data_IF_614639528994
#
_entry.id   IF_614639528994
#
_cell.length_a   1.000
_cell.length_b   1.000
_cell.length_c   1.000
_cell.angle_alpha   90.00
_cell.angle_beta   90.00
_cell.angle_gamma   90.00
#
_symmetry.space_group_name_H-M   'P 1'
#
loop_
_entity.id
_entity.type
_entity.pdbx_description
1 polymer ?
#
# COMPACT_ATOMS: atom_id res chain seq x y z
N UNK A 1 -28.20 -18.04 -13.79
CA UNK A 1 -27.65 -17.50 -12.61
C UNK A 1 -26.15 -16.98 -13.21
N UNK A 2 -25.72 -15.52 -13.01
CA UNK A 2 -24.26 -14.88 -13.62
C UNK A 2 -23.06 -15.49 -13.58
N UNK A 3 -22.82 -16.71 -14.36
CA UNK A 3 -21.56 -17.19 -14.17
C UNK A 3 -20.30 -16.42 -14.78
N UNK A 4 -19.07 -16.14 -14.04
CA UNK A 4 -17.84 -15.53 -15.07
C UNK A 4 -16.71 -16.49 -14.73
N UNK A 5 -16.01 -16.46 -15.90
CA UNK A 5 -15.15 -17.11 -16.05
C UNK A 5 -14.00 -17.29 -14.84
N UNK A 6 -13.91 -16.09 -14.15
CA UNK A 6 -13.02 -15.51 -13.17
C UNK A 6 -13.44 -16.81 -11.52
N UNK A 7 -14.87 -17.05 -11.72
CA UNK A 7 -15.48 -17.57 -11.13
C UNK A 7 -15.30 -19.40 -10.91
N UNK A 8 -15.11 -19.88 -12.65
CA UNK A 8 -15.02 -21.19 -12.68
C UNK A 8 -13.67 -21.42 -12.58
N UNK A 9 -12.41 -20.39 -12.82
CA UNK A 9 -11.50 -20.48 -12.33
C UNK A 9 -10.99 -20.56 -11.38
N UNK A 10 -11.66 -19.72 -10.06
CA UNK A 10 -11.44 -20.35 -8.87
C UNK A 10 -12.18 -21.98 -8.38
N UNK A 11 -13.34 -22.27 -8.88
CA UNK A 11 -14.01 -23.55 -8.65
C UNK A 11 -13.11 -24.52 -9.29
N UNK A 12 -12.49 -24.66 -10.40
CA UNK A 12 -11.76 -25.01 -10.87
C UNK A 12 -10.21 -25.36 -10.00
N UNK A 13 -9.42 -24.35 -9.98
CA UNK A 13 -8.40 -23.98 -9.46
C UNK A 13 -7.91 -24.48 -7.58
N UNK A 14 -9.51 -24.79 -7.02
CA UNK A 14 -9.82 -24.89 -5.82
C UNK A 14 -10.46 -26.62 -5.56
N UNK A 15 -10.72 -27.24 -6.67
CA UNK A 15 -11.50 -28.31 -7.08
C UNK A 15 -12.87 -28.25 -6.21
N UNK A 16 -13.66 -26.98 -6.52
CA UNK A 16 -14.59 -26.98 -5.64
C UNK A 16 -16.13 -27.63 -6.15
N UNK A 17 -15.95 -28.70 -6.92
CA UNK A 17 -16.71 -28.89 -7.53
C UNK A 17 -17.00 -30.50 -7.14
N UNK A 18 -18.33 -31.13 -7.27
CA UNK A 18 -18.45 -32.94 -7.01
C UNK A 18 -17.86 -33.78 -7.98
N UNK A 19 -16.72 -34.38 -7.69
CA UNK A 19 -15.34 -34.78 -7.99
C UNK A 19 -16.42 -36.19 -8.00
N UNK A 20 -17.51 -37.01 -7.70
CA UNK A 20 -17.69 -38.49 -8.19
C UNK A 20 -18.43 -38.65 -9.15
N UNK A 21 -17.66 -39.72 -10.16
CA UNK A 21 -17.52 -40.41 -11.32
C UNK A 21 -17.82 -38.93 -12.38
N UNK A 22 -16.72 -37.78 -12.63
CA UNK A 22 -16.14 -37.23 -13.33
C UNK A 22 -16.20 -37.55 -14.43
N UNK A 23 -16.87 -37.32 -16.01
CA UNK A 23 -16.23 -38.02 -16.59
C UNK A 23 -16.91 -36.71 -18.01
N UNK A 24 -15.69 -36.77 -18.94
CA UNK A 24 -16.38 -36.15 -20.45
C UNK A 24 -17.60 -36.17 -20.49
N UNK A 25 -18.07 -34.95 -21.68
CA UNK A 25 -18.88 -34.59 -22.17
C UNK A 25 -19.65 -35.93 -22.89
N UNK A 26 -18.42 -36.55 -23.67
CA UNK A 26 -18.43 -37.99 -24.31
C UNK A 26 -18.44 -39.13 -23.76
N UNK A 27 -18.30 -39.23 -22.44
CA UNK A 27 -18.38 -39.77 -21.50
C UNK A 27 -17.22 -40.75 -20.88
N UNK A 28 -16.13 -40.37 -21.14
CA UNK A 28 -14.84 -41.29 -20.77
C UNK A 28 -14.58 -40.24 -19.22
N UNK A 29 -14.39 -41.38 -18.56
CA UNK A 29 -13.79 -40.75 -16.94
C UNK A 29 -12.76 -40.02 -17.01
N UNK A 30 -12.60 -38.76 -15.93
CA UNK A 30 -11.76 -38.26 -15.87
C UNK A 30 -11.30 -38.13 -14.40
N UNK A 31 -9.94 -37.85 -14.36
CA UNK A 31 -9.47 -37.95 -12.91
C UNK A 31 -8.59 -36.62 -12.81
N UNK A 32 -8.83 -35.80 -11.90
CA UNK A 32 -7.89 -34.16 -11.29
C UNK A 32 -7.10 -35.05 -10.86
N UNK A 33 -5.63 -35.18 -11.82
CA UNK A 33 -4.20 -35.20 -10.88
C UNK A 33 -3.57 -34.11 -10.35
N UNK A 34 -3.79 -33.00 -11.01
CA UNK A 34 -3.04 -31.54 -10.81
C UNK A 34 -4.30 -30.81 -11.74
N UNK A 35 -5.04 -29.75 -11.77
CA UNK A 35 -5.71 -28.86 -12.21
C UNK A 35 -4.65 -28.06 -13.10
N UNK A 36 -3.51 -27.66 -12.63
CA UNK A 36 -2.48 -26.90 -13.08
C UNK A 36 -1.79 -25.60 -12.54
N UNK A 37 -1.94 -24.23 -12.84
CA UNK A 37 -0.92 -23.50 -12.76
C UNK A 37 -1.83 -21.93 -13.63
N UNK A 38 -2.70 -21.70 -12.98
CA UNK A 38 -3.62 -20.39 -12.90
C UNK A 38 -2.57 -19.29 -13.87
N UNK A 39 -2.40 -18.74 -15.30
CA UNK A 39 -2.03 -18.04 -16.30
C UNK A 39 -2.84 -16.71 -15.61
N UNK A 40 -2.44 -15.75 -16.10
CA UNK A 40 -2.72 -14.13 -15.99
C UNK A 40 -2.37 -13.43 -17.42
N UNK A 41 -1.75 -13.70 -17.98
CA UNK A 41 -1.06 -13.45 -18.96
C UNK A 41 -1.77 -14.17 -20.30
N UNK A 42 -1.64 -13.82 -21.51
CA UNK A 42 -1.77 -14.58 -22.96
C UNK A 42 -1.65 -15.94 -22.99
N UNK A 43 -2.37 -16.59 -23.37
CA UNK A 43 -2.54 -17.98 -23.68
C UNK A 43 -3.69 -18.41 -22.57
N UNK A 44 -3.00 -20.36 -22.43
CA UNK A 44 -4.50 -20.92 -22.30
C UNK A 44 -4.38 -20.52 -20.25
N UNK A 45 -5.82 -20.64 -20.07
CA UNK A 45 -6.34 -20.32 -18.87
C UNK A 45 -5.08 -20.66 -17.50
N UNK A 46 -4.72 -22.56 -17.41
CA UNK A 46 -4.02 -22.86 -17.03
C UNK A 46 -3.16 -23.91 -17.18
N UNK A 47 -1.54 -23.77 -17.34
CA UNK A 47 -0.01 -24.40 -17.62
C UNK A 47 -0.49 -25.73 -16.92
N UNK A 48 0.19 -26.88 -17.78
CA UNK A 48 1.00 -28.06 -16.51
C UNK A 48 -0.38 -28.45 -15.45
N UNK A 49 -1.30 -28.95 -16.15
CA UNK A 49 -2.26 -29.77 -15.58
C UNK A 49 -1.96 -31.03 -15.82
N UNK A 50 -2.22 -31.97 -14.97
CA UNK A 50 -2.44 -33.82 -15.45
C UNK A 50 -3.49 -34.25 -15.01
N UNK A 51 -4.35 -34.81 -16.05
CA UNK A 51 -5.36 -35.22 -16.11
C UNK A 51 -5.43 -36.62 -16.30
N UNK A 52 -6.19 -37.96 -15.67
CA UNK A 52 -6.06 -38.90 -16.60
C UNK A 52 -7.79 -38.68 -17.09
N UNK A 53 -7.70 -39.37 -18.66
CA UNK A 53 -8.96 -39.23 -19.28
C UNK A 53 -9.31 -40.66 -19.86
N UNK A 54 -10.01 -41.76 -20.00
CA UNK A 54 -9.96 -42.87 -19.78
C UNK A 54 -8.65 -43.70 -18.84
N UNK A 55 -8.08 -44.23 -19.79
CA UNK A 55 -6.77 -45.23 -19.93
C UNK A 55 -5.55 -43.75 -19.55
N UNK A 56 -5.76 -43.02 -20.21
CA UNK A 56 -4.06 -41.60 -21.14
C UNK A 56 -4.44 -40.98 -19.75
N UNK A 57 -2.97 -40.99 -18.87
CA UNK A 57 -2.39 -39.64 -18.43
C UNK A 57 -2.21 -38.78 -19.72
N UNK A 58 -2.93 -37.78 -19.76
CA UNK A 58 -2.29 -36.20 -20.08
C UNK A 58 -1.60 -35.18 -18.88
N UNK A 59 -0.62 -34.47 -20.02
CA UNK A 59 0.15 -32.91 -19.29
C UNK A 59 0.16 -32.34 -20.42
N UNK A 60 -0.46 -31.48 -20.32
CA UNK A 60 -0.60 -30.27 -20.93
C UNK A 60 -1.68 -28.86 -20.06
N UNK A 61 -1.98 -28.45 -20.83
CA UNK A 61 -3.33 -26.99 -20.35
C UNK A 61 -4.36 -27.30 -20.33
N UNK A 62 -5.25 -26.51 -19.86
CA UNK A 62 -6.90 -26.31 -19.48
C UNK A 62 -7.16 -25.13 -19.55
N UNK A 63 -7.90 -25.07 -20.36
CA UNK A 63 -9.03 -23.64 -21.02
C UNK A 63 -10.49 -23.92 -20.20
N UNK A 64 -10.75 -22.67 -19.81
CA UNK A 64 -11.82 -22.36 -18.98
C UNK A 64 -12.86 -21.38 -19.75
N UNK A 65 -13.86 -21.71 -19.78
CA UNK A 65 -15.29 -20.60 -20.58
C UNK A 65 -16.57 -20.94 -19.75
N UNK A 66 -17.30 -20.13 -19.78
CA UNK A 66 -18.94 -20.54 -19.44
C UNK A 66 -19.70 -21.62 -20.32
N UNK A 67 -19.27 -21.16 -21.78
CA UNK A 67 -20.12 -22.01 -22.89
C UNK A 67 -19.03 -22.40 -23.37
N UNK A 68 -19.59 -24.12 -24.07
CA UNK A 68 -18.77 -24.61 -25.02
C UNK A 68 -17.64 -23.93 -26.23
N UNK A 69 -19.11 -22.94 -26.70
CA UNK A 69 -18.92 -22.53 -28.18
C UNK A 69 -18.10 -21.20 -28.41
N UNK A 70 -17.57 -21.00 -27.22
CA UNK A 70 -16.86 -19.68 -26.52
C UNK A 70 -15.39 -20.49 -27.46
N UNK A 71 -14.96 -21.62 -27.19
CA UNK A 71 -13.79 -21.70 -27.73
C UNK A 71 -13.43 -21.38 -29.46
N UNK A 72 -14.79 -21.43 -30.01
CA UNK A 72 -14.55 -21.00 -31.48
C UNK A 72 -14.92 -19.37 -31.45
N UNK A 73 -15.44 -19.13 -30.79
CA UNK A 73 -15.76 -17.25 -30.48
C UNK A 73 -14.15 -16.58 -30.44
N UNK A 74 -13.54 -17.14 -29.66
CA UNK A 74 -12.34 -16.35 -28.94
C UNK A 74 -11.37 -17.52 -29.93
N UNK A 75 -11.45 -18.28 -31.13
CA UNK A 75 -10.85 -18.18 -32.16
C UNK A 75 -9.49 -19.26 -31.50
N UNK A 76 -9.59 -20.06 -30.79
CA UNK A 76 -8.44 -20.66 -29.92
C UNK A 76 -8.23 -22.11 -30.78
N UNK A 77 -9.53 -22.30 -31.67
CA UNK A 77 -9.26 -23.86 -32.39
C UNK A 77 -8.32 -23.44 -33.53
N UNK A 78 -7.78 -22.13 -34.08
CA UNK A 78 -6.72 -21.72 -35.39
C UNK A 78 -5.36 -21.14 -34.55
N UNK A 79 -5.52 -21.16 -32.82
CA UNK A 79 -4.25 -20.45 -32.67
C UNK A 79 -3.34 -21.51 -31.94
N UNK A 80 -2.13 -21.50 -32.41
CA UNK A 80 -1.29 -22.54 -31.92
C UNK A 80 -0.65 -22.58 -30.50
N UNK A 81 -0.77 -21.33 -29.94
CA UNK A 81 -1.32 -21.20 -28.65
C UNK A 81 -1.54 -22.26 -27.67
N UNK A 82 -2.89 -22.73 -28.40
CA UNK A 82 -3.95 -23.48 -27.42
C UNK A 82 -3.77 -25.19 -28.08
N UNK A 83 -2.94 -25.33 -28.79
CA UNK A 83 -2.77 -26.69 -29.61
C UNK A 83 -2.25 -27.76 -28.10
N UNK A 84 -2.00 -27.35 -27.02
CA UNK A 84 -1.61 -28.49 -26.09
C UNK A 84 -2.54 -28.30 -24.90
N UNK A 85 -4.13 -27.34 -24.96
CA UNK A 85 -4.80 -27.89 -24.14
C UNK A 85 -5.33 -29.10 -23.94
N UNK A 86 -5.43 -29.47 -23.07
CA UNK A 86 -5.60 -31.24 -23.15
C UNK A 86 -7.14 -31.54 -21.92
N UNK A 87 -7.60 -30.37 -22.01
CA UNK A 87 -9.05 -30.33 -21.30
C UNK A 87 -10.07 -28.92 -21.56
N UNK A 88 -11.16 -29.01 -21.90
CA UNK A 88 -12.11 -27.63 -21.85
C UNK A 88 -12.94 -28.09 -21.19
N UNK A 89 -12.13 -26.88 -20.23
CA UNK A 89 -14.00 -27.21 -19.47
C UNK A 89 -14.72 -25.93 -18.95
N UNK A 90 -16.23 -26.06 -19.00
CA UNK A 90 -17.23 -25.27 -18.97
C UNK A 90 -18.17 -25.39 -18.13
N UNK A 91 -18.84 -24.23 -18.17
CA UNK A 91 -19.88 -24.17 -16.99
C UNK A 91 -20.92 -24.85 -17.61
N UNK A 92 -21.39 -24.63 -19.16
CA UNK A 92 -22.48 -25.29 -19.75
C UNK A 92 -21.75 -25.40 -21.14
N UNK A 93 -22.15 -27.17 -21.25
CA UNK A 93 -22.20 -27.51 -23.26
C UNK A 93 -23.12 -27.45 -23.82
N UNK A 94 -23.27 -25.91 -24.99
CA UNK A 94 -24.02 -25.88 -25.64
C UNK A 94 -23.72 -26.22 -27.11
N UNK A 95 -22.90 -26.93 -27.43
CA UNK A 95 -22.25 -27.52 -28.75
C UNK A 95 -23.56 -28.67 -28.85
N UNK A 96 -23.98 -29.07 -30.60
CA UNK A 96 -24.01 -30.00 -30.69
C UNK A 96 -23.34 -31.22 -31.01
N UNK A 97 -23.87 -32.44 -30.46
CA UNK A 97 -23.21 -33.85 -30.67
C UNK A 97 -22.48 -33.79 -31.95
N UNK A 98 -22.37 -33.38 -32.63
CA UNK A 98 -21.97 -33.74 -33.95
C UNK A 98 -20.80 -33.02 -33.95
N UNK A 99 -20.78 -31.94 -33.22
CA UNK A 99 -19.59 -30.98 -33.21
C UNK A 99 -19.19 -31.52 -31.88
N UNK A 100 -19.25 -32.26 -31.16
CA UNK A 100 -18.59 -32.67 -29.80
C UNK A 100 -17.39 -34.02 -30.15
N UNK A 101 -17.59 -34.82 -31.14
CA UNK A 101 -16.86 -35.37 -31.22
C UNK A 101 -15.85 -35.42 -32.32
N UNK A 102 -15.50 -34.05 -32.64
CA UNK A 102 -13.97 -33.78 -33.37
C UNK A 102 -13.56 -32.38 -32.39
N UNK A 103 -14.00 -32.22 -30.97
CA UNK A 103 -13.54 -31.60 -30.52
C UNK A 103 -12.22 -31.96 -29.26
N UNK A 104 -11.47 -30.99 -28.59
CA UNK A 104 -10.35 -31.72 -27.11
C UNK A 104 -11.56 -31.69 -26.87
N UNK A 105 -11.49 -33.19 -25.25
CA UNK A 105 -12.19 -32.90 -23.97
C UNK A 105 -13.15 -32.16 -23.84
N UNK A 106 -14.59 -32.26 -23.70
CA UNK A 106 -14.73 -31.22 -22.82
C UNK A 106 -15.32 -31.85 -21.09
N UNK A 107 -14.92 -30.93 -20.38
CA UNK A 107 -15.70 -31.60 -19.34
C UNK A 107 -16.73 -30.31 -18.43
N UNK A 108 -17.94 -30.72 -18.16
CA UNK A 108 -19.04 -29.92 -17.78
C UNK A 108 -19.41 -29.94 -16.13
N UNK A 109 -19.20 -29.01 -16.06
CA UNK A 109 -18.96 -28.41 -14.54
C UNK A 109 -20.82 -28.23 -13.88
N UNK A 110 -21.79 -28.01 -14.83
CA UNK A 110 -23.34 -27.98 -14.44
C UNK A 110 -23.67 -28.93 -13.80
N UNK A 111 -24.92 -28.59 -12.77
CA UNK A 111 -25.16 -29.64 -11.72
C UNK A 111 -23.62 -29.63 -10.93
N UNK A 112 -22.47 -29.40 -11.20
CA UNK A 112 -21.72 -30.11 -10.28
C UNK A 112 -21.29 -28.98 -8.82
N UNK A 113 -21.54 -27.52 -9.26
CA UNK A 113 -21.14 -26.66 -8.43
C UNK A 113 -22.19 -26.61 -7.03
N UNK A 114 -21.82 -26.69 -6.17
CA UNK A 114 -22.59 -26.29 -4.86
C UNK A 114 -23.26 -25.09 -4.80
N UNK A 115 -24.28 -25.56 -5.12
CA UNK A 115 -25.70 -23.85 -4.81
C UNK A 115 -25.16 -22.88 -4.03
N UNK A 116 -24.88 -23.01 -2.83
CA UNK A 116 -24.66 -22.02 -1.44
C UNK A 116 -23.06 -22.03 -1.96
N UNK A 117 -22.24 -22.01 -2.40
CA UNK A 117 -21.08 -21.65 -3.07
C UNK A 117 -21.12 -20.67 -3.62
N UNK A 118 -22.13 -21.03 -5.12
CA UNK A 118 -22.63 -19.51 -5.93
C UNK A 118 -23.33 -18.77 -5.11
N UNK A 119 -24.04 -18.81 -4.29
CA UNK A 119 -25.07 -17.97 -3.32
C UNK A 119 -24.00 -17.14 -2.77
N UNK A 120 -22.99 -17.85 -1.96
CA UNK A 120 -22.05 -16.84 -1.41
C UNK A 120 -21.06 -15.85 -2.24
N UNK A 121 -21.05 -16.64 -3.34
CA UNK A 121 -19.95 -15.59 -4.48
C UNK A 121 -20.62 -14.91 -5.22
N UNK A 122 -22.03 -14.63 -5.45
CA UNK A 122 -23.15 -13.81 -5.93
C UNK A 122 -23.39 -13.06 -5.33
N UNK A 123 -23.20 -13.14 -3.67
CA UNK A 123 -23.44 -12.27 -2.89
C UNK A 123 -22.85 -10.92 -2.14
N UNK A 124 -21.24 -11.96 -2.39
CA UNK A 124 -19.99 -11.09 -2.56
C UNK A 124 -19.81 -10.02 -3.74
N UNK A 125 -20.30 -10.53 -4.66
CA UNK A 125 -19.80 -9.37 -6.17
C UNK A 125 -21.10 -9.13 -6.30
N UNK A 126 -22.09 -9.72 -6.35
CA UNK A 126 -22.92 -8.73 -6.77
C UNK A 126 -24.29 -8.55 -5.88
N UNK A 127 -24.13 -8.21 -4.86
CA UNK A 127 -24.69 -7.97 -3.30
C UNK A 127 -24.83 -6.39 -3.56
N UNK A 128 -25.65 -5.83 -2.78
CA UNK A 128 -25.90 -4.75 -2.72
C UNK A 128 -25.05 -3.81 -1.16
N UNK A 129 -24.00 -4.45 -0.92
CA UNK A 129 -23.48 -3.97 0.03
C UNK A 129 -22.96 -2.83 -0.15
N UNK A 130 -22.64 -1.52 0.85
CA UNK A 130 -22.67 -0.02 0.70
C UNK A 130 -20.97 0.30 1.25
N UNK A 131 -20.48 -0.76 2.43
CA UNK A 131 -19.23 -0.38 2.68
C UNK A 131 -17.89 -1.57 2.23
N UNK A 132 -18.23 -2.98 2.32
CA UNK A 132 -17.45 -3.64 1.16
C UNK A 132 -18.43 -4.95 1.39
N UNK A 133 -17.54 -5.38 0.17
CA UNK A 133 -18.27 -6.70 -0.27
C UNK A 133 -18.87 -8.02 0.72
N UNK A 134 -18.06 -8.20 1.50
CA UNK A 134 -18.02 -9.19 2.94
C UNK A 134 -19.01 -8.63 4.01
N UNK A 135 -19.00 -6.99 4.33
CA UNK A 135 -19.76 -6.50 5.49
C UNK A 135 -20.54 -7.26 6.34
N UNK A 136 -21.76 -7.86 5.53
CA UNK A 136 -22.70 -9.10 6.47
C UNK A 136 -21.88 -10.45 6.99
N UNK A 137 -20.73 -10.56 6.43
CA UNK A 137 -20.39 -12.20 6.86
C UNK A 137 -18.65 -12.05 7.38
N UNK A 138 -18.23 -10.36 7.69
CA UNK A 138 -16.84 -10.45 7.85
C UNK A 138 -16.41 -10.73 9.26
N UNK A 139 -17.50 -10.48 10.22
CA UNK A 139 -17.04 -11.43 11.73
C UNK A 139 -17.51 -12.98 11.67
N UNK A 140 -17.84 -13.48 10.68
CA UNK A 140 -17.57 -15.08 10.20
C UNK A 140 -16.25 -15.71 10.58
N UNK A 141 -15.28 -14.47 9.89
CA UNK A 141 -14.16 -15.08 9.62
C UNK A 141 -13.32 -15.18 11.03
N UNK A 142 -12.57 -16.58 11.14
CA UNK A 142 -11.54 -16.44 12.59
C UNK A 142 -10.24 -15.40 12.39
N UNK A 143 -9.89 -14.98 13.31
CA UNK A 143 -8.77 -13.93 14.31
C UNK A 143 -7.60 -14.22 13.48
N UNK A 144 -7.39 -15.92 13.72
CA UNK A 144 -6.02 -15.99 12.67
C UNK A 144 -5.97 -16.32 11.04
N UNK A 145 -7.25 -16.36 10.39
CA UNK A 145 -7.25 -16.04 8.98
C UNK A 145 -7.16 -14.74 8.69
N UNK A 146 -8.23 -13.88 9.22
CA UNK A 146 -7.90 -11.93 9.31
C UNK A 146 -6.53 -11.72 9.15
N UNK A 147 -5.68 -12.13 10.56
CA UNK A 147 -4.49 -11.70 11.21
C UNK A 147 -3.38 -12.34 10.05
N UNK A 148 -3.69 -13.10 9.54
CA UNK A 148 -2.57 -13.69 8.68
C UNK A 148 -2.64 -12.65 7.30
N UNK A 149 -3.81 -12.29 6.66
CA UNK A 149 -4.58 -12.18 5.65
C UNK A 149 -3.74 -10.58 5.40
N UNK A 150 -4.28 -9.74 6.52
CA UNK A 150 -3.95 -8.83 6.91
C UNK A 150 -1.96 -8.71 7.21
N UNK A 151 -1.56 -9.47 7.51
CA UNK A 151 -0.13 -9.21 7.43
C UNK A 151 0.47 -8.96 5.98
N UNK A 152 -0.48 -10.08 5.07
CA UNK A 152 -0.22 -10.48 3.63
C UNK A 152 -0.22 -8.82 3.23
N UNK A 153 -1.26 -8.20 3.27
CA UNK A 153 -1.82 -7.13 2.46
C UNK A 153 -0.79 -6.14 2.95
N UNK A 154 -0.56 -6.13 4.39
CA UNK A 154 0.14 -5.23 4.82
C UNK A 154 1.45 -4.88 4.10
N UNK A 155 2.00 -6.44 4.03
CA UNK A 155 3.54 -6.55 3.75
C UNK A 155 3.39 -5.89 1.85
N UNK A 156 2.20 -6.19 1.07
CA UNK A 156 2.37 -5.67 0.14
C UNK A 156 1.85 -3.99 -0.61
N UNK A 157 1.29 -3.15 0.77
CA UNK A 157 1.11 -2.01 0.98
C UNK A 157 2.70 -1.66 0.95
N UNK A 158 3.11 -2.23 2.23
CA UNK A 158 5.15 -1.56 2.35
C UNK A 158 5.80 -1.43 0.72
N UNK A 159 5.52 -2.93 -0.01
CA UNK A 159 6.69 -3.41 -1.13
C UNK A 159 5.88 -2.21 -2.06
N UNK A 160 4.61 -1.73 -2.50
CA UNK A 160 4.27 -0.62 -3.29
C UNK A 160 4.47 0.92 -2.84
N UNK A 161 4.71 1.01 -1.74
CA UNK A 161 5.25 2.19 -1.19
C UNK A 161 6.81 2.62 -0.71
N UNK A 162 7.12 1.06 -1.21
CA UNK A 162 8.86 1.18 -1.31
C UNK A 162 9.57 1.74 -2.60
N UNK A 163 8.73 1.00 -3.64
CA UNK A 163 8.58 1.48 -5.35
C UNK A 163 8.98 3.09 -5.00
N UNK A 164 8.33 4.20 -4.36
CA UNK A 164 8.65 5.58 -4.33
C UNK A 164 10.05 5.58 -3.88
N UNK A 165 10.27 5.37 -2.69
CA UNK A 165 11.66 5.29 -1.86
C UNK A 165 12.83 5.22 -2.68
N UNK A 166 13.16 3.58 -3.32
CA UNK A 166 14.39 3.42 -4.21
C UNK A 166 14.29 3.80 -5.39
N UNK A 167 13.23 4.46 -5.76
CA UNK A 167 12.74 5.92 -6.50
C UNK A 167 13.98 6.91 -6.76
N UNK A 168 13.34 7.14 -5.66
CA UNK A 168 14.34 8.42 -5.17
C UNK A 168 15.61 8.49 -5.07
N UNK A 169 15.77 7.63 -3.76
CA UNK A 169 16.73 6.74 -3.60
C UNK A 169 18.20 6.61 -5.11
N UNK A 170 17.17 6.41 -6.26
CA UNK A 170 18.42 6.36 -7.43
C UNK A 170 18.57 7.73 -7.54
N UNK A 171 17.71 8.41 -8.23
CA UNK A 171 18.04 10.16 -8.09
C UNK A 171 18.74 10.36 -7.44
N UNK A 172 18.71 10.36 -5.77
CA UNK A 172 19.94 10.78 -4.88
C UNK A 172 21.35 10.17 -5.30
N UNK A 173 21.57 9.29 -6.20
CA UNK A 173 22.81 8.52 -6.76
C UNK A 173 22.98 7.43 -5.09
N UNK A 174 21.76 6.40 -4.69
CA UNK A 174 22.37 5.80 -3.82
C UNK A 174 22.44 6.62 -2.11
N UNK A 175 22.20 8.11 -1.99
CA UNK A 175 22.50 8.06 -1.10
C UNK A 175 21.00 8.41 0.15
N UNK A 176 21.47 7.39 1.14
CA UNK A 176 19.83 7.31 1.66
C UNK A 176 19.72 8.14 2.84
N UNK A 177 20.85 9.05 3.12
CA UNK A 177 20.87 9.95 4.26
C UNK A 177 20.01 11.01 3.55
N UNK A 178 20.21 11.31 2.54
CA UNK A 178 19.63 12.76 1.56
C UNK A 178 18.39 12.45 1.19
N UNK A 179 18.08 11.04 0.49
CA UNK A 179 16.29 10.29 0.54
C UNK A 179 15.55 10.24 1.92
N UNK A 180 16.47 10.00 2.98
CA UNK A 180 15.72 9.86 4.20
C UNK A 180 15.22 11.63 4.66
N UNK A 181 16.03 12.23 4.62
CA UNK A 181 16.12 13.95 5.19
C UNK A 181 14.65 14.51 3.79
N UNK A 182 14.53 13.75 2.28
CA UNK A 182 13.87 14.45 1.81
C UNK A 182 12.21 14.06 2.57
N UNK A 183 12.44 12.40 2.33
CA UNK A 183 11.15 12.01 2.52
C UNK A 183 10.69 12.28 4.11
N UNK A 184 11.28 12.75 5.16
CA UNK A 184 10.97 12.93 6.36
C UNK A 184 10.53 14.58 6.34
N UNK A 185 10.95 15.39 5.60
CA UNK A 185 10.32 16.84 5.32
C UNK A 185 9.39 16.53 5.06
N UNK A 186 8.81 15.93 3.39
CA UNK A 186 7.36 15.59 3.68
C UNK A 186 6.66 15.08 4.37
N UNK A 187 7.00 14.51 5.51
CA UNK A 187 6.17 14.05 6.40
C UNK A 187 5.55 15.00 7.44
N UNK A 188 6.33 15.94 7.41
CA UNK A 188 6.44 17.24 8.79
C UNK A 188 5.28 17.83 8.00
N UNK A 189 4.84 18.06 6.65
CA UNK A 189 3.80 18.94 5.55
C UNK A 189 2.48 17.74 5.87
N UNK A 190 2.62 16.99 6.32
CA UNK A 190 1.36 15.47 6.31
C UNK A 190 0.87 15.67 4.90
N UNK A 191 -0.63 15.64 4.58
CA UNK A 191 -1.34 14.80 3.72
C UNK A 191 -1.05 16.72 2.38
N UNK A 192 -1.18 17.93 3.09
CA UNK A 192 -1.61 18.75 2.59
C UNK A 192 -0.14 19.73 2.25
N UNK A 193 0.58 20.50 3.24
CA UNK A 193 1.64 20.61 2.40
C UNK A 193 3.17 19.58 2.43
N UNK A 194 3.13 18.36 2.20
CA UNK A 194 4.09 17.44 1.42
C UNK A 194 4.90 18.09 0.58
N UNK A 195 4.43 18.07 -0.56
CA UNK A 195 5.08 18.58 -1.58
C UNK A 195 5.66 19.83 -1.72
N UNK A 196 4.95 20.76 -1.11
CA UNK A 196 6.22 21.84 -0.40
C UNK A 196 7.25 21.92 0.03
N UNK A 197 7.00 20.89 1.14
CA UNK A 197 8.12 20.45 2.11
C UNK A 197 9.17 19.71 1.16
N UNK A 198 8.92 18.52 0.33
CA UNK A 198 9.51 17.73 -0.39
C UNK A 198 10.28 19.06 -1.01
N UNK A 199 9.52 19.71 -2.27
CA UNK A 199 10.76 20.89 -2.80
C UNK A 199 11.34 21.64 -2.21
N UNK A 200 11.11 21.82 -0.94
CA UNK A 200 12.41 22.70 -0.47
C UNK A 200 13.32 21.81 0.17
N UNK A 201 13.26 20.80 0.71
CA UNK A 201 14.15 19.63 0.96
C UNK A 201 15.26 19.35 -0.19
N UNK A 202 14.40 19.08 -1.28
CA UNK A 202 14.87 19.02 -2.60
C UNK A 202 15.89 20.20 -2.79
N UNK A 203 15.11 21.55 -2.96
CA UNK A 203 16.05 22.93 -3.23
C UNK A 203 17.48 22.88 -2.31
N UNK A 204 17.40 22.16 -1.09
CA UNK A 204 18.33 22.39 0.62
C UNK A 204 18.82 21.33 0.80
N UNK A 205 20.39 20.51 -0.06
CA UNK A 205 20.45 19.27 0.29
C UNK A 205 21.08 19.64 1.70
N UNK A 206 20.85 18.06 1.98
CA UNK A 206 20.88 17.81 3.27
C UNK A 206 22.38 18.60 4.18
N UNK A 207 23.41 18.01 2.99
CA UNK A 207 25.19 18.28 3.03
C UNK A 207 25.36 20.10 3.31
N UNK A 208 24.32 20.62 3.19
CA UNK A 208 24.31 22.40 2.75
C UNK A 208 23.79 22.36 4.92
N UNK A 209 23.20 21.69 5.53
CA UNK A 209 22.29 22.42 6.25
C UNK A 209 23.72 21.28 7.69
N UNK A 210 24.42 20.11 7.24
CA UNK A 210 25.35 19.73 8.43
C UNK A 210 26.37 20.73 8.31
N UNK A 211 26.61 21.60 7.70
CA UNK A 211 27.75 22.80 7.32
C UNK A 211 27.40 23.74 8.53
N UNK A 212 26.14 23.91 8.45
CA UNK A 212 25.48 25.27 9.87
C UNK A 212 25.01 24.54 11.00
N UNK A 213 24.92 23.01 11.01
CA UNK A 213 24.42 22.83 12.16
C UNK A 213 24.62 23.28 13.76
N UNK A 214 25.69 24.36 14.12
CA UNK A 214 26.25 24.14 15.17
C UNK A 214 25.38 25.86 15.12
N UNK A 215 24.60 26.18 14.57
CA UNK A 215 24.14 27.64 14.43
C UNK A 215 22.74 27.41 14.18
N UNK A 216 21.91 27.44 15.29
CA UNK A 216 20.08 27.19 14.93
C UNK A 216 19.64 28.18 14.13
N UNK A 217 20.07 29.24 14.62
CA UNK A 217 19.70 30.54 13.54
C UNK A 217 19.67 30.49 11.92
N UNK A 218 21.42 29.48 11.73
CA UNK A 218 21.02 29.65 10.32
C UNK A 218 20.45 28.61 9.41
N UNK A 219 20.47 27.28 10.80
CA UNK A 219 19.87 26.27 9.92
C UNK A 219 17.87 26.95 9.86
N UNK A 220 17.35 27.68 10.57
CA UNK A 220 16.23 28.36 10.43
C UNK A 220 16.27 29.36 9.39
N UNK A 221 17.32 30.30 9.03
CA UNK A 221 17.50 30.96 8.25
C UNK A 221 17.33 30.29 6.57
N UNK A 222 17.94 29.10 6.64
CA UNK A 222 18.18 28.08 5.13
C UNK A 222 16.48 27.46 5.07
N UNK A 223 16.23 27.11 6.17
CA UNK A 223 15.12 25.96 5.82
C UNK A 223 14.03 27.73 5.42
N UNK A 224 13.15 28.29 6.26
CA UNK A 224 12.23 29.64 5.76
C UNK A 224 13.00 30.09 4.52
N UNK A 225 14.07 30.42 4.58
CA UNK A 225 14.37 31.38 2.95
C UNK A 225 14.28 30.46 1.70
N UNK A 226 14.72 29.10 2.02
CA UNK A 226 14.53 27.83 0.74
C UNK A 226 13.03 28.14 1.00
N UNK A 227 11.82 27.77 1.73
CA UNK A 227 10.62 27.66 1.72
C UNK A 227 10.33 29.36 0.97
N UNK A 228 10.64 30.19 0.98
CA UNK A 228 10.70 30.98 0.23
C UNK A 228 9.28 32.42 1.49
N UNK A 229 9.60 32.09 2.69
CA UNK A 229 9.21 33.10 3.73
C UNK A 229 9.64 33.87 3.81
N UNK A 230 10.87 33.88 3.75
CA UNK A 230 11.92 35.32 3.73
C UNK A 230 12.16 36.89 3.19
N UNK A 231 11.08 36.29 2.10
CA UNK A 231 11.00 37.95 0.94
C UNK A 231 10.52 38.96 1.38
N UNK A 232 9.05 38.62 2.24
CA UNK A 232 8.63 39.69 2.70
C UNK A 232 9.79 40.87 3.79
N UNK A 233 9.01 42.26 3.66
CA UNK A 233 9.44 42.98 5.26
C UNK A 233 8.74 43.02 6.27
N UNK A 234 9.33 42.78 6.99
CA UNK A 234 9.25 41.96 8.45
C UNK A 234 9.16 43.37 9.34
N UNK A 235 8.48 43.77 10.50
CA UNK A 235 8.93 44.89 11.62
C UNK A 235 9.26 43.35 12.59
N UNK A 236 9.13 42.72 13.10
CA UNK A 236 9.66 41.72 14.48
C UNK A 236 11.41 41.24 13.91
N UNK A 237 12.02 41.47 14.86
CA UNK A 237 13.47 41.14 15.03
C UNK A 237 13.95 40.28 14.53
N UNK A 238 13.64 39.08 15.18
CA UNK A 238 13.74 37.33 14.94
C UNK A 238 13.43 37.23 13.05
N UNK A 239 12.57 37.50 12.56
CA UNK A 239 12.49 37.52 11.05
C UNK A 239 13.12 38.10 9.66
N UNK A 240 13.44 39.22 10.78
CA UNK A 240 14.76 40.23 10.14
C UNK A 240 16.34 39.83 10.42
N UNK A 241 16.25 38.91 11.18
CA UNK A 241 17.57 38.32 11.76
C UNK A 241 18.13 37.29 10.96
N UNK A 242 16.89 36.25 10.31
CA UNK A 242 16.70 35.30 9.82
C UNK A 242 16.71 36.17 8.19
N UNK A 243 16.08 36.62 8.00
CA UNK A 243 16.36 37.44 6.38
C UNK A 243 17.46 37.59 5.72
N UNK A 244 18.34 38.73 6.83
CA UNK A 244 19.76 39.14 6.72
C UNK A 244 20.82 37.74 6.62
N UNK A 245 20.74 36.95 7.65
CA UNK A 245 21.65 35.60 7.64
C UNK A 245 21.41 34.56 6.39
N UNK A 246 19.84 34.44 5.78
CA UNK A 246 19.63 33.61 4.66
C UNK A 246 20.12 34.84 3.31
N UNK A 247 20.56 35.94 3.51
CA UNK A 247 20.67 36.81 2.09
C UNK A 247 22.21 36.82 1.83
N UNK A 248 22.91 36.43 2.75
CA UNK A 248 24.26 35.69 3.21
C UNK A 248 24.65 34.00 2.63
N UNK A 249 23.61 33.48 3.17
CA UNK A 249 23.53 32.08 2.87
C UNK A 249 23.32 31.66 1.22
N UNK A 250 22.15 31.95 0.49
CA UNK A 250 21.55 32.07 -0.61
C UNK A 250 22.63 32.17 -0.84
N UNK A 251 23.38 33.59 -1.38
CA UNK A 251 24.59 33.91 -2.38
C UNK A 251 25.71 32.72 -2.70
N UNK A 252 25.66 32.67 -0.97
CA UNK A 252 27.12 31.64 -1.22
C UNK A 252 26.97 30.07 -1.20
N UNK A 253 25.72 29.67 -1.37
CA UNK A 253 25.28 28.58 -2.02
C UNK A 253 24.48 28.21 -2.94
N UNK A 254 24.72 29.77 -3.60
CA UNK A 254 23.60 29.63 -5.00
C UNK A 254 22.35 29.12 -5.14
N UNK A 255 21.56 29.57 -3.79
CA UNK A 255 20.00 28.71 -3.37
C UNK A 255 19.75 29.50 -4.48
N UNK A 256 18.38 29.00 -4.58
CA UNK A 256 17.11 29.21 -5.48
C UNK A 256 15.64 28.68 -4.62
N UNK A 257 14.94 29.41 -3.81
CA UNK A 257 14.08 29.23 -2.88
C UNK A 257 12.84 28.89 -3.77
N UNK A 258 11.74 27.85 -2.89
CA UNK A 258 10.72 27.50 -3.91
C UNK A 258 9.58 28.87 -3.18
N UNK A 259 8.40 29.18 -4.40
CA UNK A 259 7.53 30.09 -4.03
C UNK A 259 6.60 29.96 -3.15
N UNK A 260 6.51 30.76 -2.13
CA UNK A 260 5.78 31.11 -0.95
C UNK A 260 4.32 30.79 -0.98
N UNK A 261 3.80 30.72 -1.80
CA UNK A 261 2.24 30.43 -2.45
C UNK A 261 1.83 28.94 -2.71
N UNK A 262 2.80 28.35 -2.29
CA UNK A 262 2.58 26.50 -2.72
C UNK A 262 2.32 26.35 -1.27
N UNK A 263 2.69 26.90 -0.15
CA UNK A 263 1.76 26.70 1.42
C UNK A 263 0.91 27.15 1.64
N UNK A 264 0.06 26.06 1.79
CA UNK A 264 -1.69 26.08 2.35
C UNK A 264 -1.85 26.33 3.43
N UNK A 265 -2.67 27.18 4.41
CA UNK A 265 -2.91 27.38 5.49
C UNK A 265 -4.22 27.12 6.36
N UNK A 266 -5.09 27.00 4.76
CA UNK A 266 -6.64 27.22 5.12
C UNK A 266 -6.83 25.55 5.47
N UNK A 267 -8.27 25.46 6.62
CA UNK A 267 -8.81 24.49 6.72
C UNK A 267 -7.79 23.43 7.90
N UNK A 268 -6.97 23.99 8.37
CA UNK A 268 -5.92 23.52 9.06
C UNK A 268 -5.79 24.34 10.42
N UNK A 269 -5.65 23.25 11.69
CA UNK A 269 -5.45 23.79 12.86
C UNK A 269 -3.82 24.72 13.01
N UNK A 270 -3.91 25.39 14.04
CA UNK A 270 -2.73 26.23 14.00
C UNK A 270 -1.61 25.75 14.27
N UNK A 271 -1.36 24.84 15.03
CA UNK A 271 -0.46 23.77 15.11
C UNK A 271 0.18 23.30 13.93
N UNK A 272 -0.68 22.92 12.93
CA UNK A 272 -0.57 22.35 12.06
C UNK A 272 0.11 23.32 10.62
N UNK A 273 -0.10 24.67 10.98
CA UNK A 273 0.77 25.35 9.83
C UNK A 273 1.65 24.82 9.42
N UNK A 274 2.43 25.35 8.00
CA UNK A 274 3.92 25.15 7.58
C UNK A 274 4.72 26.09 8.16
N UNK A 275 4.35 27.02 8.63
CA UNK A 275 5.80 27.81 9.31
C UNK A 275 6.11 27.56 10.51
N UNK A 276 5.04 26.99 11.59
CA UNK A 276 5.27 26.07 12.78
C UNK A 276 5.84 24.61 12.64
N UNK A 277 5.44 23.78 11.68
CA UNK A 277 6.06 22.67 10.93
C UNK A 277 7.58 22.79 10.41
N UNK A 278 7.75 23.65 9.67
CA UNK A 278 9.19 24.19 9.01
C UNK A 278 10.43 24.74 10.31
N UNK A 279 9.64 25.40 11.42
CA UNK A 279 10.48 25.76 12.88
C UNK A 279 10.78 24.60 13.05
N UNK A 280 9.52 23.30 14.09
CA UNK A 280 10.08 22.02 14.62
C UNK A 280 10.83 21.56 13.40
N UNK A 281 10.65 21.07 11.89
CA UNK A 281 11.32 20.38 11.04
C UNK A 281 13.00 21.36 11.08
N UNK A 282 13.45 22.74 11.39
CA UNK A 282 14.52 23.41 11.38
C UNK A 282 15.30 22.26 12.79
N UNK A 283 14.53 22.70 14.08
CA UNK A 283 14.58 22.38 15.32
C UNK A 283 15.55 20.87 15.07
N UNK A 284 14.57 20.31 14.32
CA UNK A 284 14.72 18.46 14.47
C UNK A 284 16.05 18.56 14.08
N UNK A 285 16.64 19.33 12.59
CA UNK A 285 17.40 19.33 11.81
C UNK A 285 18.84 19.81 12.48
N UNK A 286 18.80 20.66 13.52
CA UNK A 286 19.37 20.87 14.15
C UNK A 286 20.14 19.78 15.53
N UNK A 287 19.32 19.04 16.30
CA UNK A 287 19.35 17.74 17.11
C UNK A 287 19.88 17.04 16.73
N UNK A 288 19.77 16.62 15.34
CA UNK A 288 19.85 15.25 14.76
C UNK A 288 21.60 15.31 14.06
N UNK A 289 22.51 14.23 14.14
CA UNK A 289 23.31 13.96 13.56
C UNK A 289 23.10 12.33 12.75
N UNK A 290 23.22 12.58 11.59
CA UNK A 290 22.84 10.88 10.95
C UNK A 290 22.24 10.53 11.17
N UNK A 291 20.45 11.29 10.93
CA UNK A 291 19.27 10.64 11.65
C UNK A 291 19.06 9.25 11.34
N UNK A 292 19.16 8.81 9.78
CA UNK A 292 18.66 7.94 9.45
C UNK A 292 19.41 6.61 10.10
N UNK A 293 21.24 7.12 9.97
CA UNK A 293 22.10 5.84 10.24
C UNK A 293 21.90 5.61 11.46
N UNK A 294 20.88 6.38 12.51
CA UNK A 294 21.00 5.92 13.95
C UNK A 294 19.15 5.30 13.88
N UNK A 295 18.51 5.37 13.00
CA UNK A 295 17.29 4.56 12.89
C UNK A 295 17.28 3.25 12.74
N UNK A 296 18.70 3.43 11.87
CA UNK A 296 19.06 1.79 11.36
C UNK A 296 19.50 0.82 12.26
N UNK A 297 20.34 1.59 13.45
CA UNK A 297 20.78 0.83 14.33
C UNK A 297 19.78 0.42 15.69
N UNK A 298 19.13 1.86 15.99
CA UNK A 298 18.23 1.53 17.09
C UNK A 298 16.70 0.52 17.10
N UNK A 299 17.26 -0.34 17.76
CA UNK A 299 16.01 -1.39 17.47
C UNK A 299 14.83 -1.42 18.70
N UNK A 300 14.79 -0.42 19.62
CA UNK A 300 13.75 0.35 20.50
C UNK A 300 12.65 1.16 20.17
N UNK A 301 11.31 0.94 20.10
CA UNK A 301 10.36 1.69 19.46
C UNK A 301 10.20 3.45 20.29
N UNK A 302 10.57 2.83 21.51
CA UNK A 302 10.57 3.77 22.35
C UNK A 302 11.62 4.90 22.71
N UNK A 303 13.09 4.10 22.26
CA UNK A 303 14.05 4.96 21.84
C UNK A 303 13.75 5.54 20.88
N UNK A 304 13.21 5.16 19.41
CA UNK A 304 12.78 5.87 17.94
C UNK A 304 12.23 7.11 18.60
N UNK A 305 10.89 6.44 19.48
CA UNK A 305 9.89 8.03 19.72
C UNK A 305 10.98 9.35 20.35
N UNK A 306 11.62 8.76 20.89
CA UNK A 306 12.28 10.05 21.72
C UNK A 306 13.72 10.82 21.07
N UNK A 307 13.70 10.00 19.78
CA UNK A 307 14.68 11.30 18.70
C UNK A 307 13.70 12.19 18.30
N UNK A 308 12.42 12.05 18.44
CA UNK A 308 11.88 13.33 18.41
C UNK A 308 11.27 13.68 19.39
N UNK A 309 11.24 13.38 20.59
CA UNK A 309 10.86 14.65 22.02
C UNK A 309 11.89 15.72 22.07
N UNK A 310 11.32 16.22 22.37
CA UNK A 310 12.19 17.94 23.25
C UNK A 310 12.62 18.73 21.81
N UNK A 311 12.13 18.74 20.47
CA UNK A 311 12.38 19.50 19.31
C UNK A 311 11.91 20.86 19.85
N UNK A 312 12.72 21.57 20.94
CA UNK A 312 12.28 22.92 21.28
C UNK A 312 12.55 23.88 19.83
N UNK A 313 11.81 24.70 19.68
CA UNK A 313 11.85 26.07 18.39
C UNK A 313 12.37 27.23 19.33
N UNK A 314 12.81 27.80 18.48
CA UNK A 314 13.06 29.66 18.91
C UNK A 314 11.44 29.97 19.82
N UNK A 315 11.70 30.77 20.42
CA UNK A 315 11.13 31.32 21.99
C UNK A 315 9.82 32.59 20.56
N UNK A 316 10.13 32.86 19.99
CA UNK A 316 9.24 33.54 18.91
C UNK A 316 8.01 32.56 18.81
N UNK A 317 7.91 31.58 18.34
CA UNK A 317 7.14 30.84 17.98
C UNK A 317 6.06 30.32 19.14
N UNK A 318 6.62 31.06 20.54
CA UNK A 318 5.97 30.23 21.56
C UNK A 318 4.62 31.50 21.30
N UNK A 319 4.22 32.74 20.97
CA UNK A 319 3.48 33.47 20.28
C UNK A 319 2.99 33.27 19.01
N UNK A 320 3.44 33.00 18.49
CA UNK A 320 3.17 33.02 17.07
C UNK A 320 2.86 31.70 16.44
N UNK A 321 1.86 31.58 15.18
CA UNK A 321 1.76 30.55 14.44
C UNK A 321 2.28 31.06 12.87
N UNK A 322 2.25 32.39 12.68
CA UNK A 322 2.78 32.77 11.46
C UNK A 322 3.58 34.25 11.85
N UNK A 323 4.99 34.54 10.86
CA UNK A 323 5.65 35.58 11.12
C UNK A 323 4.38 36.77 11.49
N UNK A 324 5.03 37.48 12.08
CA UNK A 324 4.11 39.09 12.16
C UNK A 324 2.93 39.04 13.30
N UNK A 325 2.51 37.54 13.47
CA UNK A 325 0.76 37.74 13.74
C UNK A 325 1.16 36.94 15.12
N UNK A 326 0.91 37.73 16.34
CA UNK A 326 1.01 37.07 17.65
C UNK A 326 -0.48 36.56 17.70
N UNK A 327 -0.09 35.48 18.82
CA UNK A 327 -0.96 34.70 19.38
C UNK A 327 -1.05 34.58 20.85
N UNK A 328 -2.27 33.54 21.34
CA UNK A 328 -1.70 33.60 22.91
C UNK A 328 -0.69 32.54 22.66
N UNK A 329 0.14 32.77 24.04
CA UNK A 329 1.27 31.62 24.46
C UNK A 329 0.50 30.49 24.31
N UNK A 330 1.28 29.30 23.74
CA UNK A 330 1.25 27.88 23.80
C UNK A 330 2.41 27.71 23.23
N UNK A 331 2.95 26.27 24.22
CA UNK A 331 4.06 25.17 23.91
C UNK A 331 3.87 24.65 22.46
N UNK A 332 4.78 25.15 21.69
CA UNK A 332 4.66 24.57 20.30
C UNK A 332 5.77 23.12 20.19
N UNK A 333 5.40 22.44 21.04
CA UNK A 333 5.83 20.95 20.29
C UNK A 333 5.37 19.85 19.49
N UNK A 334 6.27 19.07 18.63
CA UNK A 334 5.63 18.15 18.66
C UNK A 334 4.22 17.13 19.54
N UNK A 335 3.47 17.10 19.13
CA UNK A 335 2.18 15.91 19.46
C UNK A 335 2.77 14.73 19.29
N UNK A 336 2.74 13.94 20.47
CA UNK A 336 2.70 12.38 20.04
C UNK A 336 1.70 12.16 18.94
N UNK A 337 0.91 12.36 17.83
CA UNK A 337 0.15 11.89 16.74
C UNK A 337 1.01 12.18 15.71
N UNK A 338 1.92 13.83 15.87
CA UNK A 338 2.92 13.79 15.01
C UNK A 338 3.83 13.07 15.10
N UNK A 339 4.54 12.50 15.67
CA UNK A 339 5.44 11.46 15.66
C UNK A 339 5.50 10.67 15.44
N UNK A 340 3.83 9.79 16.13
CA UNK A 340 2.87 8.63 15.13
C UNK A 340 3.27 8.72 13.54
N UNK A 341 2.65 9.77 13.54
CA UNK A 341 2.81 9.63 12.09
C UNK A 341 3.94 9.42 11.08
N UNK A 342 5.26 10.53 11.68
CA UNK A 342 6.32 10.15 10.95
C UNK A 342 7.38 8.83 11.00
N UNK A 343 6.95 8.40 12.66
CA UNK A 343 7.38 6.63 12.36
C UNK A 343 6.19 5.59 11.38
N UNK A 344 5.15 6.29 11.30
CA UNK A 344 4.58 5.25 10.05
C UNK A 344 4.83 5.48 9.09
N UNK A 345 5.00 6.61 8.46
CA UNK A 345 5.13 7.10 6.97
C UNK A 345 6.71 6.89 6.15
N UNK A 346 7.48 7.59 7.58
CA UNK A 346 9.13 7.58 7.31
C UNK A 346 9.78 6.68 8.03
N UNK A 347 9.44 6.15 9.17
CA UNK A 347 10.53 5.09 9.99
C UNK A 347 10.07 4.01 9.02
N UNK A 348 8.97 3.40 9.41
CA UNK A 348 8.30 1.95 9.23
C UNK A 348 9.12 1.56 7.75
N UNK A 349 8.48 2.43 6.67
CA UNK A 349 8.75 2.51 5.14
C UNK A 349 10.25 2.26 5.15
N UNK A 350 11.15 3.01 5.55
CA UNK A 350 12.89 3.25 5.19
C UNK A 350 13.03 2.26 5.91
N UNK A 351 12.93 1.47 7.02
CA UNK A 351 13.18 0.37 7.04
C UNK A 351 12.78 -0.90 6.68
N UNK A 352 11.83 -0.91 6.21
CA UNK A 352 11.06 -1.91 5.23
C UNK A 352 11.87 -1.67 3.85
N UNK A 353 12.34 -0.66 3.34
CA UNK A 353 12.93 -0.18 1.80
C UNK A 353 14.24 -0.89 2.42
N UNK A 354 14.69 -0.44 3.01
CA UNK A 354 16.47 -0.74 3.37
C UNK A 354 16.48 -2.63 3.13
N UNK A 355 15.80 -2.67 4.48
CA UNK A 355 16.03 -4.35 4.41
C UNK A 355 15.59 -5.17 3.48
N UNK A 356 14.45 -4.52 2.78
CA UNK A 356 14.06 -4.88 1.04
C UNK A 356 14.93 -4.64 -0.35
N UNK A 357 16.04 -3.74 0.18
CA UNK A 357 17.06 -3.59 -1.32
C UNK A 357 18.36 -4.42 -0.71
N UNK A 358 18.51 -4.64 0.30
CA UNK A 358 19.45 -5.33 0.80
C UNK A 358 19.64 -6.61 1.17
N UNK A 359 17.96 -7.15 1.00
CA UNK A 359 17.36 -8.55 1.36
C UNK A 359 18.05 -8.93 2.92
N UNK A 360 18.13 -7.83 3.75
CA UNK A 360 17.85 -8.28 5.38
C UNK A 360 16.83 -8.00 6.71
N UNK A 361 15.98 -9.14 6.18
CA UNK A 361 14.75 -9.49 7.08
C UNK A 361 14.61 -8.79 8.40
N UNK A 362 15.94 -8.90 8.74
CA UNK A 362 15.83 -7.82 10.17
C UNK A 362 15.24 -6.47 10.16
N UNK A 363 15.58 -6.25 9.24
CA UNK A 363 15.05 -4.72 8.91
C UNK A 363 13.14 -4.66 8.79
N UNK A 364 13.27 -5.18 7.60
CA UNK A 364 11.45 -5.31 7.31
C UNK A 364 10.52 -6.54 8.40
N UNK A 365 11.22 -7.17 9.41
CA UNK A 365 10.63 -7.86 10.83
C UNK A 365 10.32 -6.59 11.64
N UNK A 366 11.64 -5.71 11.45
CA UNK A 366 11.86 -4.41 12.51
C UNK A 366 10.17 -3.38 12.25
N UNK A 367 10.57 -3.01 10.83
CA UNK A 367 9.13 -2.02 10.35
C UNK A 367 7.58 -2.61 10.51
N UNK A 368 7.81 -3.89 10.58
CA UNK A 368 6.47 -4.26 11.10
C UNK A 368 6.23 -4.38 12.67
N UNK A 369 6.66 -5.09 13.41
CA UNK A 369 7.01 -4.71 14.95
C UNK A 369 6.81 -3.38 15.47
N UNK A 370 7.61 -2.12 14.36
CA UNK A 370 6.85 -1.24 14.88
C UNK A 370 5.36 -0.49 14.41
N UNK A 371 5.20 -0.90 13.27
CA UNK A 371 3.76 -0.80 13.20
C UNK A 371 2.66 -1.27 14.27
N UNK A 372 3.23 -2.96 15.05
CA UNK A 372 2.25 -3.16 15.89
C UNK A 372 2.30 -2.30 17.03
N UNK A 373 3.49 -1.86 17.40
CA UNK A 373 3.59 -0.86 18.30
C UNK A 373 2.88 0.38 18.34
N UNK A 374 2.69 0.86 17.34
CA UNK A 374 1.74 1.97 17.07
C UNK A 374 0.14 1.80 17.35
N UNK A 375 -0.28 3.21 17.75
CA UNK A 375 -1.96 2.98 17.84
C UNK A 375 -2.30 2.93 16.17
N UNK A 376 -3.33 2.44 16.48
CA UNK A 376 -4.51 2.97 15.19
C UNK A 376 -4.67 3.76 14.73
N UNK A 377 -4.39 4.44 13.36
CA UNK A 377 -5.11 5.60 13.04
C UNK A 377 -6.27 5.87 12.83
N UNK A 378 -7.09 7.13 13.36
CA UNK A 378 -8.27 7.42 13.02
C UNK A 378 -8.41 7.85 11.87
N UNK A 379 -9.52 7.67 11.10
CA UNK A 379 -10.57 7.90 9.64
C UNK A 379 -11.48 7.08 9.16
N UNK A 380 -12.05 7.60 8.29
CA UNK A 380 -12.92 6.92 7.89
C UNK A 380 -13.01 5.59 7.67
N UNK A 381 -12.29 4.48 6.63
CA UNK A 381 -11.98 3.62 6.28
C UNK A 381 -11.71 2.63 7.55
N UNK A 382 -11.27 2.82 8.59
CA UNK A 382 -10.71 2.15 10.15
C UNK A 382 -12.37 2.01 10.74
N UNK A 383 -12.69 3.08 10.64
CA UNK A 383 -14.40 3.73 11.42
C UNK A 383 -15.20 2.78 10.68
N UNK A 384 -15.34 2.57 9.29
CA UNK A 384 -15.99 1.38 8.41
C UNK A 384 -15.81 -0.01 9.07
N UNK A 385 -14.87 -0.31 9.14
CA UNK A 385 -14.11 -1.79 9.69
C UNK A 385 -14.38 -2.15 11.41
N UNK A 386 -14.16 -1.09 11.60
CA UNK A 386 -14.62 -0.89 13.23
C UNK A 386 -16.45 -0.91 13.61
N UNK A 387 -17.12 -0.58 12.70
CA UNK A 387 -18.29 -0.71 12.45
C UNK A 387 -18.93 -2.19 12.37
N UNK A 388 -18.16 -2.57 11.59
CA UNK A 388 -18.11 -4.10 10.96
C UNK A 388 -18.46 -5.00 12.09
N UNK A 389 -17.72 -4.94 13.46
CA UNK A 389 -16.79 -5.46 13.97
C UNK A 389 -15.35 -6.24 13.97
N UNK A 390 -15.04 -5.51 12.96
CA UNK A 390 -13.28 -5.76 13.14
C UNK A 390 -12.69 -5.01 14.18
N UNK A 391 -11.35 -5.95 15.03
CA UNK A 391 -11.03 -5.55 16.03
C UNK A 391 -9.95 -4.81 15.42
N UNK A 392 -9.66 -3.55 15.41
CA UNK A 392 -8.37 -2.60 15.13
C UNK A 392 -7.99 -2.19 16.27
N UNK A 393 -6.08 -2.57 16.41
CA UNK A 393 -5.92 -1.84 17.85
C UNK A 393 -4.34 -1.18 17.61
N UNK A 394 -3.93 -1.41 16.64
CA UNK A 394 -2.45 -0.91 16.02
C UNK A 394 -2.44 0.13 14.92
N UNK A 395 -1.44 0.65 14.36
CA UNK A 395 -0.96 1.10 13.18
C UNK A 395 -0.89 0.00 12.15
N UNK A 396 -0.19 -1.30 12.76
CA UNK A 396 -0.18 -2.51 11.88
C UNK A 396 -2.05 -2.98 11.28
N UNK A 397 -2.80 -2.89 11.64
CA UNK A 397 -4.19 -3.33 11.62
C UNK A 397 -4.87 -2.03 10.52
N UNK A 398 -4.65 -0.93 11.13
CA UNK A 398 -4.83 0.15 10.01
C UNK A 398 -4.41 0.57 8.77
N UNK A 399 -3.36 0.08 9.17
CA UNK A 399 -2.42 0.23 7.35
C UNK A 399 -2.87 -0.60 6.60
N UNK A 400 -3.22 -2.14 6.78
CA UNK A 400 -3.66 -3.56 6.56
C UNK A 400 -5.02 -2.69 5.83
N UNK A 401 -6.00 -2.29 6.52
CA UNK A 401 -7.44 -2.29 5.89
C UNK A 401 -7.34 -1.05 5.17
N UNK A 402 -6.51 -0.56 5.40
CA UNK A 402 -6.43 0.75 4.41
C UNK A 402 -6.19 0.16 2.23
N UNK A 403 -5.17 -0.97 2.52
CA UNK A 403 -4.85 -1.12 1.42
C UNK A 403 -5.89 -2.20 1.10
N UNK A 404 -6.42 -2.80 1.90
CA UNK A 404 -7.31 -4.04 1.46
C UNK A 404 -8.80 -3.57 1.40
N UNK A 405 -8.81 -2.49 1.67
CA UNK A 405 -10.15 -1.61 1.04
C UNK A 405 -9.92 -0.70 -0.16
N UNK A 406 -8.89 -0.24 -0.40
CA UNK A 406 -8.39 0.06 -1.64
C UNK A 406 -7.68 -0.69 -2.83
N UNK A 407 -7.25 -1.68 -2.26
CA UNK A 407 -6.70 -2.50 -3.63
C UNK A 407 -7.57 -4.22 -3.77
N UNK A 408 -8.69 -4.27 -2.97
CA UNK A 408 -9.52 -5.26 -2.65
C UNK A 408 -10.65 -4.87 -2.66
N UNK A 409 -11.17 -4.53 -2.24
CA UNK A 409 -12.81 -4.52 -1.64
C UNK A 409 -13.43 -3.64 -2.27
N UNK A 410 -12.66 -2.17 -2.73
CA UNK A 410 -12.88 -1.29 -3.88
C UNK A 410 -13.65 -2.12 -5.53
N UNK A 411 -12.33 -3.23 -5.41
CA UNK A 411 -12.79 -3.62 -7.03
C UNK A 411 -13.37 -4.79 -6.78
N UNK A 412 -13.94 -5.57 -5.66
CA UNK A 412 -14.50 -6.98 -5.88
C UNK A 412 -13.60 -7.76 -5.90
N UNK A 413 -12.31 -8.22 -5.45
CA UNK A 413 -11.51 -8.99 -5.40
C UNK A 413 -11.33 -10.23 -4.81
N UNK A 414 -12.97 -10.38 -4.22
CA UNK A 414 -12.97 -11.57 -3.08
C UNK A 414 -12.14 -12.94 -3.36
N UNK A 415 -12.64 -13.07 -4.76
CA UNK A 415 -11.67 -14.36 -5.15
C UNK A 415 -10.78 -14.90 -4.90
N UNK A 416 -9.66 -13.54 -5.07
CA UNK A 416 -8.15 -12.82 -4.83
C UNK A 416 -8.26 -13.17 -3.02
N UNK A 417 -9.00 -12.21 -2.11
CA UNK A 417 -8.41 -11.95 -1.05
C UNK A 417 -9.14 -13.13 -0.17
N UNK A 418 -7.66 -13.35 0.66
CA UNK A 418 -8.27 -14.28 2.31
C UNK A 418 -9.59 -14.07 2.51
N UNK A 419 -9.74 -13.05 2.99
CA UNK A 419 -11.53 -13.18 3.93
C UNK A 419 -12.47 -13.73 3.12
N UNK A 420 -12.20 -13.49 1.84
CA UNK A 420 -13.26 -13.10 0.97
C UNK A 420 -13.63 -15.14 0.44
N UNK A 421 -12.21 -15.63 0.64
CA UNK A 421 -11.96 -17.00 0.19
C UNK A 421 -12.23 -18.04 1.44
N UNK A 422 -11.77 -17.63 2.61
CA UNK A 422 -12.69 -18.29 3.56
C UNK A 422 -13.94 -18.14 3.73
N UNK A 423 -14.39 -16.96 3.16
CA UNK A 423 -15.85 -16.57 3.40
C UNK A 423 -16.99 -17.56 2.30
N UNK A 424 -16.17 -17.93 1.14
CA UNK A 424 -16.86 -18.81 0.14
C UNK A 424 -16.88 -20.28 0.46
N UNK A 425 -15.59 -20.56 1.60
CA UNK A 425 -15.47 -21.99 1.40
C UNK A 425 -16.13 -22.54 2.95
N UNK A 426 -17.03 -21.28 3.66
CA UNK A 426 -17.68 -21.84 4.97
C UNK A 426 -19.11 -22.94 4.60
N UNK A 427 -18.44 -24.18 5.34
CA UNK A 427 -19.15 -25.37 5.19
C UNK A 427 -20.25 -25.25 6.36
#
# INVERSE_FOLDING_TARGET
MLFTEDFLYYVWKFRLYDRNLLQTTAGEPVEIIHPGMQNTNAGPDFYNARIKIGDTLWAGNVEIHVAASDWHKHGHHRDKAYENVILHVVYKNDMPESVRAKTLPILELNERINGDLYSRYHNLIYGNQQIIPCEGTIKTVDDLTLRNWMTRVLVERLEKKSTAVLKNLEHNRGDWEETFYQHLAANFGFKVNALPFEMMAKSLPQQILGKHKNSPLQIEALVFGQAGFLEDEFKDDYPKQLKTEYGFLRKKYNLQPIEKHLWKFARMRPLNFPTLRLAQFAALVVQSNHLFSKIIEIADTKTLHQLFDDVAVNTYWDNHYRFEVESKPALKTMGSSSVDNLMLNTIALFLFSYGKQYQQQKYTNRALQLLEQLPAENNAIVNDFVSLGVKIKTAFDSQALLELRSSYCNHKQCLQCGVGNKILRLT
#
